data_IF_683072615268
#
_entry.id   IF_683072615268
#
_cell.length_a   1.000
_cell.length_b   1.000
_cell.length_c   1.000
_cell.angle_alpha   90.00
_cell.angle_beta   90.00
_cell.angle_gamma   90.00
#
_symmetry.space_group_name_H-M   'P 1'
#
loop_
_entity.id
_entity.type
_entity.pdbx_description
1 polymer ?
#
# COMPACT_ATOMS: atom_id res chain seq x y z
N UNK A 1 -20.54 -13.53 -8.24
CA UNK A 1 -19.84 -13.36 -9.02
C UNK A 1 -18.27 -12.50 -7.94
N UNK A 2 -16.85 -13.01 -8.46
CA UNK A 2 -16.13 -12.86 -7.47
C UNK A 2 -15.52 -11.63 -7.92
N UNK A 3 -14.71 -10.63 -7.00
CA UNK A 3 -14.08 -9.41 -7.19
C UNK A 3 -13.35 -9.60 -7.66
N UNK A 4 -13.23 -8.43 -8.87
CA UNK A 4 -12.08 -7.94 -9.86
C UNK A 4 -10.71 -7.46 -9.06
N UNK A 5 -9.65 -8.30 -9.21
CA UNK A 5 -8.20 -7.82 -8.74
C UNK A 5 -7.57 -7.06 -9.45
N UNK A 6 -7.25 -5.70 -9.58
CA UNK A 6 -5.74 -5.06 -10.22
C UNK A 6 -4.66 -5.56 -9.33
N UNK A 7 -3.81 -5.02 -9.51
CA UNK A 7 -2.12 -5.34 -8.89
C UNK A 7 -1.49 -4.47 -8.98
N UNK A 8 -1.22 -3.40 -8.47
CA UNK A 8 -0.44 -1.95 -8.84
C UNK A 8 1.09 -2.06 -8.08
N UNK A 9 2.20 -1.84 -9.07
CA UNK A 9 3.66 -2.10 -8.60
C UNK A 9 4.16 -0.88 -9.35
N UNK A 10 4.60 0.56 -8.40
CA UNK A 10 5.46 1.64 -8.73
C UNK A 10 6.57 1.29 -9.08
N UNK A 11 7.63 1.49 -9.56
CA UNK A 11 8.69 0.95 -9.96
C UNK A 11 9.80 2.56 -10.56
N UNK A 12 10.86 1.91 -10.50
CA UNK A 12 12.03 3.36 -11.14
C UNK A 12 13.62 2.64 -10.97
N UNK A 13 13.89 2.37 -11.93
CA UNK A 13 15.17 1.69 -12.04
C UNK A 13 15.82 0.18 -11.25
N UNK A 14 14.62 -0.69 -11.23
CA UNK A 14 14.70 -1.51 -10.81
C UNK A 14 14.08 -3.28 -11.32
N UNK A 15 14.63 -3.46 -12.19
CA UNK A 15 14.43 -4.30 -13.16
C UNK A 15 14.45 -5.97 -12.58
N UNK A 16 15.40 -6.10 -11.85
CA UNK A 16 15.97 -7.40 -11.38
C UNK A 16 14.92 -7.69 -9.84
N UNK A 17 14.64 -6.81 -9.35
CA UNK A 17 13.55 -7.27 -8.17
C UNK A 17 11.99 -7.35 -8.98
N UNK A 18 11.98 -6.48 -10.19
CA UNK A 18 10.68 -6.26 -10.19
C UNK A 18 10.14 -7.47 -11.59
N UNK A 19 11.52 -8.45 -11.69
CA UNK A 19 11.22 -9.84 -12.39
C UNK A 19 10.63 -10.82 -11.46
N UNK A 20 11.55 -10.52 -9.96
CA UNK A 20 11.12 -11.27 -9.14
C UNK A 20 9.76 -11.33 -8.47
N UNK A 21 8.90 -10.13 -8.53
CA UNK A 21 7.77 -10.09 -7.82
C UNK A 21 6.76 -9.99 -9.16
N UNK A 22 7.15 -9.80 -10.35
CA UNK A 22 6.27 -10.69 -11.51
C UNK A 22 6.25 -11.90 -11.59
N UNK A 23 7.04 -12.60 -11.17
CA UNK A 23 7.49 -14.37 -11.55
C UNK A 23 6.75 -14.77 -10.26
N UNK A 24 6.42 -14.16 -9.23
CA UNK A 24 5.65 -14.26 -7.63
C UNK A 24 4.05 -14.51 -8.35
N UNK A 25 3.93 -13.02 -9.13
CA UNK A 25 2.31 -12.61 -9.50
C UNK A 25 1.96 -13.66 -10.42
N UNK A 26 3.21 -14.05 -11.31
CA UNK A 26 2.54 -15.14 -12.62
C UNK A 26 2.37 -16.75 -11.67
N UNK A 27 2.86 -16.70 -10.84
CA UNK A 27 2.80 -18.02 -9.78
C UNK A 27 1.58 -17.89 -8.86
N UNK A 28 0.52 -17.14 -9.12
CA UNK A 28 -0.61 -17.38 -7.57
C UNK A 28 -1.46 -18.16 -8.71
N UNK A 29 -2.05 -18.96 -7.09
CA UNK A 29 -3.24 -19.49 -7.35
C UNK A 29 -4.30 -19.21 -8.17
N UNK A 30 -4.67 -17.86 -7.78
CA UNK A 30 -5.95 -17.26 -8.56
C UNK A 30 -4.82 -15.89 -9.44
N UNK A 31 -4.72 -15.94 -10.43
CA UNK A 31 -4.50 -14.95 -11.27
C UNK A 31 -5.19 -13.56 -11.10
N UNK A 32 -4.07 -12.33 -10.81
CA UNK A 32 -4.48 -10.94 -10.72
C UNK A 32 -5.58 -10.85 -12.40
N UNK A 33 -6.59 -10.34 -12.30
CA UNK A 33 -7.24 -9.88 -13.06
C UNK A 33 -6.95 -8.84 -14.21
N UNK A 34 -5.61 -7.81 -13.26
CA UNK A 34 -5.08 -7.28 -14.18
C UNK A 34 -3.66 -6.52 -13.35
N UNK A 35 -2.40 -6.51 -13.75
CA UNK A 35 -1.40 -5.91 -13.05
C UNK A 35 -0.69 -4.61 -13.88
N UNK A 36 -0.56 -3.80 -13.07
CA UNK A 36 -0.06 -2.20 -13.55
C UNK A 36 1.17 -2.24 -13.28
N UNK A 37 2.13 -1.96 -13.87
CA UNK A 37 3.15 -1.62 -13.51
C UNK A 37 3.51 0.25 -14.22
N UNK A 38 3.33 0.79 -12.47
CA UNK A 38 4.01 2.20 -13.32
C UNK A 38 5.72 2.49 -13.03
N UNK A 39 5.86 2.97 -14.08
CA UNK A 39 7.11 3.09 -14.70
C UNK A 39 7.43 4.89 -14.60
N UNK A 40 8.15 5.01 -13.07
CA UNK A 40 8.48 6.35 -12.96
C UNK A 40 9.85 7.10 -13.55
N UNK A 41 9.91 6.70 -14.61
CA UNK A 41 10.94 7.34 -15.55
C UNK A 41 11.72 6.12 -15.40
N UNK A 42 12.09 5.23 -15.58
CA UNK A 42 13.29 4.14 -15.64
C UNK A 42 13.90 4.13 -17.20
N UNK A 43 15.28 4.03 -16.48
CA UNK A 43 16.16 3.99 -17.72
C UNK A 43 17.08 2.59 -17.85
N UNK A 44 16.97 1.64 -17.06
CA UNK A 44 17.47 0.43 -17.43
C UNK A 44 16.40 -0.56 -17.45
N UNK A 45 16.37 -1.97 -18.02
CA UNK A 45 15.40 -3.00 -18.56
C UNK A 45 13.56 -3.14 -17.88
N UNK A 46 13.40 -1.95 -16.51
CA UNK A 46 12.32 -2.05 -15.98
C UNK A 46 10.98 -2.20 -16.43
N UNK A 47 10.86 -1.60 -17.87
CA UNK A 47 9.61 -1.18 -18.78
C UNK A 47 9.67 -2.80 -19.11
N UNK A 48 10.63 -3.08 -19.98
CA UNK A 48 11.16 -4.52 -20.80
C UNK A 48 10.45 -5.37 -20.18
N UNK A 49 11.18 -5.60 -18.78
CA UNK A 49 10.66 -6.91 -17.80
C UNK A 49 9.07 -6.82 -17.49
N UNK A 50 8.27 -5.54 -17.68
CA UNK A 50 7.02 -5.67 -17.21
C UNK A 50 6.59 -5.87 -18.54
N UNK A 51 6.62 -5.24 -19.76
CA UNK A 51 5.79 -5.83 -20.99
C UNK A 51 6.15 -7.73 -20.80
N UNK A 52 7.22 -8.49 -20.45
CA UNK A 52 7.36 -9.31 -20.86
C UNK A 52 6.59 -10.40 -20.59
N UNK A 53 6.44 -9.90 -18.82
CA UNK A 53 5.04 -10.25 -17.57
C UNK A 53 3.51 -10.30 -18.31
N UNK A 54 3.50 -9.27 -19.32
CA UNK A 54 2.07 -9.52 -19.78
C UNK A 54 1.40 -7.87 -19.01
N UNK A 55 2.46 -7.30 -18.07
CA UNK A 55 1.82 -6.05 -17.02
C UNK A 55 1.50 -4.69 -18.42
N UNK A 56 0.37 -4.02 -17.75
CA UNK A 56 0.07 -2.55 -18.65
C UNK A 56 0.96 -1.70 -17.90
N UNK A 57 1.94 -1.21 -18.27
CA UNK A 57 3.15 0.09 -18.55
C UNK A 57 2.12 1.40 -18.51
N UNK A 58 2.27 1.80 -17.04
CA UNK A 58 1.47 3.37 -17.16
C UNK A 58 2.82 4.42 -16.76
N UNK A 59 2.89 4.95 -17.47
CA UNK A 59 4.36 6.49 -17.38
C UNK A 59 3.67 7.11 -15.92
N UNK A 60 5.00 7.68 -15.29
CA UNK A 60 4.43 8.91 -14.27
C UNK A 60 5.96 9.51 -14.30
N UNK A 61 5.38 10.77 -15.05
CA UNK A 61 6.57 11.69 -15.23
C UNK A 61 7.09 12.49 -14.14
N UNK A 62 6.12 12.49 -13.25
CA UNK A 62 6.78 13.15 -11.30
C UNK A 62 7.62 12.11 -10.89
N UNK A 63 8.92 12.56 -10.75
CA UNK A 63 9.16 11.49 -10.10
C UNK A 63 9.31 11.43 -8.12
N UNK A 64 8.87 10.42 -7.80
CA UNK A 64 8.46 9.98 -6.42
C UNK A 64 7.37 8.82 -6.23
N UNK A 65 7.51 8.03 -5.09
CA UNK A 65 6.87 7.25 -4.92
C UNK A 65 5.17 7.40 -4.75
N UNK A 66 5.37 8.38 -3.97
CA UNK A 66 3.75 8.75 -3.73
C UNK A 66 2.83 9.06 -5.45
N UNK A 67 3.49 9.64 -6.10
CA UNK A 67 3.08 9.93 -7.62
C UNK A 67 2.74 8.87 -7.94
N UNK A 68 3.39 7.68 -8.10
CA UNK A 68 3.66 6.73 -8.86
C UNK A 68 2.83 5.86 -8.41
N UNK A 69 2.68 5.65 -6.90
CA UNK A 69 1.25 5.10 -6.39
C UNK A 69 0.23 5.31 -6.67
N UNK A 70 -0.09 6.66 -6.77
CA UNK A 70 -1.29 7.53 -7.04
C UNK A 70 -1.75 7.03 -8.12
N UNK A 71 -0.76 6.94 -9.38
CA UNK A 71 -1.10 7.03 -10.79
C UNK A 71 -1.18 5.73 -11.30
N UNK A 72 -0.91 4.34 -10.32
CA UNK A 72 -1.39 3.47 -10.48
C UNK A 72 -2.58 3.17 -9.90
N UNK A 73 -3.11 3.32 -8.74
CA UNK A 73 -4.16 3.28 -8.19
C UNK A 73 -5.24 3.89 -8.75
N UNK A 74 -5.31 4.88 -9.44
CA UNK A 74 -5.84 5.81 -10.49
C UNK A 74 -5.66 5.21 -11.93
N UNK A 75 -4.95 4.47 -12.37
CA UNK A 75 -5.04 3.47 -13.28
C UNK A 75 -5.75 1.91 -13.81
N UNK A 76 -5.88 1.52 -12.16
CA UNK A 76 -6.24 0.23 -12.00
C UNK A 76 -7.65 -0.01 -12.21
N UNK A 77 -8.27 -0.71 -13.19
CA UNK A 77 -9.64 -1.13 -13.65
C UNK A 77 -10.38 -2.17 -12.60
N UNK A 78 -9.81 -2.72 -11.76
CA UNK A 78 -10.36 -3.46 -11.06
C UNK A 78 -11.09 -3.09 -9.52
N UNK A 79 -12.38 -3.98 -9.19
CA UNK A 79 -12.83 -2.94 -8.14
C UNK A 79 -12.19 -3.31 -6.76
N UNK A 80 -11.16 -4.07 -6.82
CA UNK A 80 -9.71 -4.04 -5.41
C UNK A 80 -8.76 -3.84 -6.51
N UNK A 81 -7.89 -2.55 -5.76
CA UNK A 81 -6.91 -2.43 -5.76
C UNK A 81 -5.60 -3.02 -4.92
N UNK A 82 -4.95 -4.38 -5.41
CA UNK A 82 -3.98 -4.51 -4.35
C UNK A 82 -2.50 -3.74 -4.98
N UNK A 83 -1.64 -3.66 -3.73
CA UNK A 83 -0.61 -2.82 -4.30
C UNK A 83 0.57 -3.47 -3.61
N UNK A 84 1.93 -3.83 -4.43
CA UNK A 84 2.84 -3.88 -4.20
C UNK A 84 4.47 -3.26 -4.38
N UNK A 85 4.89 -2.99 -3.62
CA UNK A 85 6.38 -2.40 -4.36
C UNK A 85 7.21 -3.72 -5.21
N UNK A 86 8.25 -2.91 -6.32
CA UNK A 86 8.35 -4.16 -6.96
C UNK A 86 9.48 -4.68 -6.26
N UNK A 87 10.51 -4.18 -4.96
CA UNK A 87 10.65 -5.64 -4.56
C UNK A 87 10.45 -6.52 -3.62
N UNK A 88 8.96 -6.54 -3.89
CA UNK A 88 8.10 -7.35 -2.77
C UNK A 88 7.91 -8.99 -3.19
N UNK A 89 7.85 -9.75 -2.94
CA UNK A 89 7.38 -11.18 -3.46
C UNK A 89 6.16 -11.86 -2.37
N UNK A 90 4.98 -11.80 -2.83
CA UNK A 90 4.02 -12.27 -2.79
C UNK A 90 3.77 -13.65 -2.21
N UNK A 91 3.41 -14.44 -1.41
CA UNK A 91 2.61 -15.90 -1.46
C UNK A 91 1.77 -15.97 -2.67
N UNK A 92 1.94 -17.52 -2.95
CA UNK A 92 1.09 -17.80 -4.29
C UNK A 92 -0.78 -17.85 -4.06
N UNK A 93 -1.04 -17.73 -2.61
CA UNK A 93 -2.40 -17.36 -2.38
C UNK A 93 -2.77 -15.81 -2.07
N UNK A 94 -1.80 -14.74 -2.47
CA UNK A 94 -2.09 -13.73 -2.14
C UNK A 94 -2.90 -13.08 -2.36
N UNK A 95 -3.39 -12.70 -4.10
CA UNK A 95 -4.25 -12.89 -5.24
C UNK A 95 -5.64 -13.30 -4.29
N UNK A 96 -5.88 -14.33 -4.36
CA UNK A 96 -7.17 -15.38 -4.10
C UNK A 96 -7.75 -15.14 -2.30
N UNK A 97 -6.82 -14.81 -1.65
CA UNK A 97 -6.83 -13.88 -0.17
C UNK A 97 -7.13 -12.99 0.38
N UNK A 98 -7.06 -11.71 -0.67
CA UNK A 98 -7.27 -10.46 -1.64
C UNK A 98 -8.62 -10.05 -2.17
N UNK A 99 -9.03 -11.44 -2.72
CA UNK A 99 -10.29 -11.53 -3.56
C UNK A 99 -11.69 -12.37 -2.23
N UNK A 100 -10.67 -12.98 -1.34
CA UNK A 100 -11.71 -13.69 -0.72
C UNK A 100 -12.49 -12.67 0.76
N UNK A 101 -11.21 -12.04 1.07
CA UNK A 101 -11.31 -10.86 2.53
C UNK A 101 -12.39 -9.67 1.54
N UNK A 102 -12.51 -9.01 0.55
CA UNK A 102 -13.08 -8.43 -0.11
C UNK A 102 -14.66 -8.79 -0.54
N UNK A 103 -14.59 -10.18 -0.30
CA UNK A 103 -16.04 -10.81 -0.28
C UNK A 103 -17.05 -10.10 0.51
N UNK A 104 -16.62 -9.78 1.83
CA UNK A 104 -16.77 -8.92 2.88
C UNK A 104 -17.10 -7.21 2.33
N UNK A 105 -18.25 -6.65 2.01
CA UNK A 105 -18.65 -5.49 1.78
C UNK A 105 -18.20 -4.55 2.49
N UNK A 106 -18.39 -4.66 4.15
CA UNK A 106 -18.37 -3.49 4.66
C UNK A 106 -16.14 -3.42 4.83
N UNK A 107 -16.09 -3.92 4.40
CA UNK A 107 -14.03 -4.13 3.89
C UNK A 107 -13.44 -3.02 3.03
N UNK A 108 -12.93 -2.06 3.49
CA UNK A 108 -12.32 -0.96 2.13
C UNK A 108 -10.87 -1.13 2.13
N UNK A 109 -10.25 -1.48 2.73
CA UNK A 109 -9.10 -1.60 3.52
C UNK A 109 -8.36 -2.96 3.80
N UNK A 110 -7.57 -3.60 3.12
CA UNK A 110 -6.96 -4.76 3.86
C UNK A 110 -5.52 -4.52 3.78
N UNK A 111 -4.08 -5.20 5.03
CA UNK A 111 -3.23 -4.86 5.41
C UNK A 111 -2.89 -6.00 5.89
N UNK A 112 -0.97 -6.24 5.59
CA UNK A 112 -0.67 -7.52 6.08
C UNK A 112 0.55 -7.50 6.26
N UNK A 113 1.55 -7.87 7.27
CA UNK A 113 2.81 -7.51 7.13
C UNK A 113 3.68 -8.20 6.23
N UNK A 114 4.98 -7.26 6.33
CA UNK A 114 6.06 -7.55 5.71
C UNK A 114 7.46 -8.61 6.69
N UNK A 115 7.33 -9.65 5.60
CA UNK A 115 9.07 -10.26 5.73
C UNK A 115 10.36 -10.36 5.31
N UNK A 116 11.03 -10.03 5.88
CA UNK A 116 12.38 -8.79 5.10
C UNK A 116 13.71 -10.18 4.61
N UNK A 117 13.40 -10.81 3.45
CA UNK A 117 14.22 -11.27 2.84
C UNK A 117 15.49 -10.78 2.56
N UNK A 118 16.65 -11.93 2.42
CA UNK A 118 18.13 -10.83 2.32
C UNK A 118 18.39 -10.20 3.53
N UNK A 119 17.80 -10.28 4.60
CA UNK A 119 18.39 -9.22 5.98
C UNK A 119 19.31 -10.32 6.70
N UNK A 120 20.49 -9.64 7.56
CA UNK A 120 21.06 -10.26 8.30
C UNK A 120 20.15 -10.60 9.49
N UNK A 121 20.47 -11.77 10.68
CA UNK A 121 20.06 -11.87 11.70
C UNK A 121 19.91 -10.77 12.50
N UNK A 122 20.60 -9.56 13.04
CA UNK A 122 20.36 -8.23 13.49
C UNK A 122 19.15 -7.30 12.88
N UNK A 123 19.33 -7.73 11.53
CA UNK A 123 18.11 -6.55 10.90
C UNK A 123 16.90 -7.34 10.52
N UNK A 124 16.96 -8.38 10.77
CA UNK A 124 15.21 -9.46 10.93
C UNK A 124 14.59 -9.06 12.10
N UNK A 125 15.88 -9.32 13.18
CA UNK A 125 15.54 -9.12 14.58
C UNK A 125 15.08 -7.35 14.90
N UNK A 126 15.55 -6.61 14.61
CA UNK A 126 15.47 -5.08 14.37
C UNK A 126 13.81 -5.34 13.47
N UNK A 127 13.57 -5.69 12.58
CA UNK A 127 12.25 -5.45 11.45
C UNK A 127 11.45 -5.92 12.24
N UNK A 128 11.41 -7.61 13.09
CA UNK A 128 10.49 -8.18 13.90
C UNK A 128 9.86 -7.49 15.02
N UNK A 129 10.87 -7.35 15.86
CA UNK A 129 11.02 -7.15 17.32
C UNK A 129 10.94 -5.39 17.67
N UNK A 130 11.44 -4.74 16.88
CA UNK A 130 10.98 -3.43 17.00
C UNK A 130 10.25 -2.50 16.17
N UNK A 131 10.63 -2.54 14.80
CA UNK A 131 10.01 -2.05 14.01
C UNK A 131 8.45 -1.94 13.28
N UNK A 132 7.93 -3.28 13.21
CA UNK A 132 6.65 -3.83 12.77
C UNK A 132 5.88 -3.94 14.25
N UNK A 133 6.33 -4.01 15.43
CA UNK A 133 5.76 -3.44 16.32
C UNK A 133 5.00 -2.42 16.61
N UNK A 134 6.15 -1.24 16.23
CA UNK A 134 6.00 0.12 16.15
C UNK A 134 4.85 0.64 15.79
N UNK A 135 4.62 -0.18 14.16
CA UNK A 135 4.62 0.23 12.79
C UNK A 135 3.10 -0.28 13.80
N UNK A 136 2.67 -1.84 13.97
CA UNK A 136 1.22 -2.04 14.39
C UNK A 136 0.64 -1.76 15.57
N UNK A 137 1.62 -1.50 16.40
CA UNK A 137 0.95 -0.98 17.82
C UNK A 137 0.80 0.63 17.82
N UNK A 138 1.72 1.64 18.53
CA UNK A 138 1.57 2.92 18.71
C UNK A 138 0.86 3.52 17.22
N UNK A 139 1.48 3.70 16.78
CA UNK A 139 0.53 3.83 15.17
C UNK A 139 -0.34 3.92 14.90
N UNK A 140 -0.85 2.63 14.92
CA UNK A 140 -2.24 2.51 14.65
C UNK A 140 -2.95 2.74 15.64
N UNK A 141 -2.87 2.93 17.01
CA UNK A 141 -3.42 3.24 17.96
C UNK A 141 -3.64 5.17 17.99
N UNK A 142 -2.78 5.56 17.58
CA UNK A 142 -2.65 6.96 17.13
C UNK A 142 -3.69 7.69 15.86
N UNK A 143 -3.84 6.45 15.32
CA UNK A 143 -4.49 6.76 13.51
C UNK A 143 -6.44 6.32 14.12
N UNK A 144 -6.47 5.23 14.97
CA UNK A 144 -7.58 5.11 15.53
C UNK A 144 -8.25 3.94 15.29
N UNK A 145 -7.19 3.10 13.67
CA UNK A 145 -7.23 2.32 13.19
C UNK A 145 -6.11 1.36 12.52
N UNK A 146 -5.95 0.44 11.72
CA UNK A 146 -5.28 -0.55 11.84
C UNK A 146 -4.27 0.11 10.46
N UNK A 147 -2.57 0.35 10.44
CA UNK A 147 -1.62 0.97 9.70
C UNK A 147 -2.20 0.06 7.93
N UNK A 148 -2.10 0.92 6.97
CA UNK A 148 -1.42 0.22 5.84
C UNK A 148 0.18 0.52 5.59
N UNK A 149 0.43 -1.02 4.98
CA UNK A 149 1.90 -1.27 4.81
C UNK A 149 2.35 -1.47 3.66
N UNK A 150 2.72 -0.51 2.49
CA UNK A 150 3.04 0.29 1.17
C UNK A 150 3.17 -1.36 0.23
N UNK A 151 4.37 -1.91 0.63
CA UNK A 151 4.64 -3.02 0.57
C UNK A 151 3.66 -4.47 0.41
N UNK A 152 2.08 -4.33 0.88
CA UNK A 152 1.76 -5.40 1.29
C UNK A 152 0.46 -4.82 1.92
N UNK A 153 -0.41 -3.94 0.70
CA UNK A 153 -2.01 -3.74 1.13
C UNK A 153 -2.81 -4.04 0.00
N UNK A 154 -4.30 -3.98 0.04
CA UNK A 154 -5.28 -4.10 -1.10
C UNK A 154 -6.02 -2.84 -0.41
N UNK A 155 -6.74 -1.87 -1.44
CA UNK A 155 -8.09 -1.14 -1.33
C UNK A 155 -9.00 -1.48 -2.02
N UNK A 156 -10.24 -0.94 -1.76
CA UNK A 156 -11.48 -0.39 -2.79
C UNK A 156 -11.21 0.52 -3.59
N UNK A 157 -11.51 0.14 -5.09
CA UNK A 157 -11.39 1.46 -5.78
C UNK A 157 -12.64 2.76 -5.32
N UNK A 158 -13.52 2.31 -5.09
CA UNK A 158 -14.32 3.14 -4.46
C UNK A 158 -13.39 3.64 -2.67
N UNK A 159 -13.19 2.81 -1.94
CA UNK A 159 -12.53 3.66 -1.04
C UNK A 159 -11.18 4.74 -1.24
N UNK A 160 -10.48 4.30 -2.79
CA UNK A 160 -9.39 5.35 -3.73
C UNK A 160 -9.76 6.13 -3.69
N UNK A 161 -11.09 6.33 -4.45
CA UNK A 161 -12.17 7.61 -4.94
C UNK A 161 -12.26 8.45 -4.42
N UNK A 162 -12.47 8.16 -2.73
CA UNK A 162 -12.93 8.67 -1.81
C UNK A 162 -12.00 9.61 -1.00
N UNK A 163 -10.39 9.36 -1.51
CA UNK A 163 -8.99 10.02 -0.61
C UNK A 163 -8.12 10.75 -1.44
N UNK A 164 -8.48 10.30 -2.70
CA UNK A 164 -7.41 10.37 -3.51
C UNK A 164 -7.18 11.84 -3.74
N UNK A 165 -8.33 12.75 -3.52
CA UNK A 165 -8.34 14.31 -3.31
C UNK A 165 -7.39 14.78 -2.28
N UNK A 166 -7.51 13.99 -1.36
CA UNK A 166 -6.99 14.73 0.49
C UNK A 166 -5.39 14.02 0.36
N UNK A 167 -5.06 13.04 -0.29
CA UNK A 167 -3.73 12.34 -0.05
C UNK A 167 -2.67 13.20 -0.71
N UNK A 168 -1.19 13.33 -0.10
CA UNK A 168 -0.38 14.73 -0.80
C UNK A 168 0.55 13.42 -1.76
N UNK A 169 -0.20 13.14 -2.66
CA UNK A 169 0.26 12.83 -4.04
C UNK A 169 1.87 13.33 -4.56
N UNK A 170 1.35 14.70 -4.51
CA UNK A 170 2.26 15.48 -5.36
C UNK A 170 3.86 16.13 -4.52
N UNK A 171 3.90 15.89 -3.45
CA UNK A 171 4.50 15.48 -1.92
C UNK A 171 5.89 14.49 -2.10
N UNK A 172 6.65 14.35 -3.28
CA UNK A 172 7.85 13.30 -3.14
C UNK A 172 8.31 12.82 -1.74
N UNK A 173 8.44 13.84 -0.64
CA UNK A 173 8.73 14.05 0.60
C UNK A 173 7.96 13.20 1.39
N UNK A 174 6.70 12.76 1.39
CA UNK A 174 5.66 12.25 1.87
C UNK A 174 6.14 10.94 1.95
N UNK A 175 5.59 9.80 2.79
CA UNK A 175 5.80 8.83 3.18
C UNK A 175 4.17 7.55 2.15
N UNK A 176 3.92 7.38 1.71
CA UNK A 176 2.60 7.20 0.39
C UNK A 176 1.56 6.29 1.42
N UNK A 177 2.66 5.25 2.10
CA UNK A 177 1.70 4.40 2.96
C UNK A 177 0.70 5.28 4.26
N UNK A 178 1.61 5.91 4.85
CA UNK A 178 1.39 6.51 5.75
C UNK A 178 0.21 7.74 5.37
N UNK A 179 0.37 8.31 4.20
CA UNK A 179 -0.34 9.35 3.93
C UNK A 179 -1.60 8.70 3.52
N UNK A 180 -1.18 7.93 3.28
CA UNK A 180 -3.15 6.95 2.80
C UNK A 180 -3.62 6.46 4.01
N UNK A 181 -2.98 5.94 4.69
CA UNK A 181 -3.45 5.20 6.14
C UNK A 181 -4.06 6.81 7.00
N UNK A 182 -3.12 7.83 6.86
CA UNK A 182 -3.73 8.70 7.60
C UNK A 182 -5.00 9.09 7.28
N UNK A 183 -5.41 9.28 5.95
CA UNK A 183 -6.12 10.09 5.04
C UNK A 183 -7.65 9.25 5.04
N UNK A 184 -7.44 7.84 5.72
CA UNK A 184 -8.72 7.39 5.34
C UNK A 184 -9.41 8.05 6.08
N UNK A 185 -10.98 7.53 5.90
CA UNK A 185 -12.32 7.94 6.30
C UNK A 185 -12.90 7.32 7.60
N UNK A 186 -13.72 7.80 8.56
CA UNK A 186 -14.20 7.55 9.51
C UNK A 186 -15.54 6.40 8.66
N UNK A 187 -15.75 5.14 9.17
CA UNK A 187 -16.24 4.40 8.32
C UNK A 187 -15.75 3.57 7.67
N UNK A 188 -14.61 3.90 6.93
CA UNK A 188 -14.00 2.63 6.33
C UNK A 188 -13.93 1.40 6.88
N UNK A 189 -14.10 -0.06 6.56
CA UNK A 189 -13.69 -0.91 6.75
C UNK A 189 -12.11 -1.28 7.28
N UNK A 190 -11.17 -1.43 8.11
CA UNK A 190 -9.63 -1.32 7.74
C UNK A 190 -9.45 -2.78 8.68
N UNK A 191 -8.91 -3.83 7.68
CA UNK A 191 -8.11 -4.97 8.46
C UNK A 191 -6.56 -5.33 8.25
N UNK A 192 -6.16 -5.83 9.07
CA UNK A 192 -4.83 -6.21 9.50
C UNK A 192 -4.91 -7.57 9.39
N UNK A 193 -4.54 -8.18 8.38
CA UNK A 193 -4.37 -9.87 8.52
C UNK A 193 -2.72 -10.18 8.60
N UNK A 194 -2.42 -10.72 9.93
CA UNK A 194 -1.25 -11.54 10.38
C UNK A 194 -0.87 -12.11 9.61
N UNK A 195 -1.59 -12.88 8.53
CA UNK A 195 -1.56 -14.43 8.16
C UNK A 195 -1.26 -14.09 6.66
N UNK A 196 -1.17 -12.91 6.99
CA UNK A 196 -1.33 -12.07 4.65
C UNK A 196 0.15 -11.73 4.88
N UNK A 197 1.49 -12.50 4.99
CA UNK A 197 2.76 -12.14 4.24
C UNK A 197 3.59 -12.13 3.35
N UNK A 198 3.71 -11.61 3.26
CA UNK A 198 4.56 -10.42 2.18
C UNK A 198 6.31 -10.54 2.01
N UNK A 199 7.01 -11.50 1.34
CA UNK A 199 8.37 -11.06 1.25
C UNK A 199 8.60 -9.86 0.81
N UNK A 200 9.63 -9.28 1.93
CA UNK A 200 9.96 -7.64 1.82
C UNK A 200 11.67 -7.92 1.38
N UNK A 201 11.99 -6.76 0.60
CA UNK A 201 13.69 -6.52 0.17
C UNK A 201 14.30 -5.83 1.71
N UNK A 202 15.34 -5.88 2.54
CA UNK A 202 15.71 -5.67 3.50
C UNK A 202 16.84 -4.17 2.76
N UNK A 203 17.02 -4.04 1.62
CA UNK A 203 17.65 -2.86 0.77
C UNK A 203 17.58 -1.56 1.82
N UNK A 204 16.38 -1.57 2.49
CA UNK A 204 16.87 0.10 2.72
C UNK A 204 17.03 -0.20 4.37
N UNK A 205 17.07 -1.44 4.96
CA UNK A 205 18.22 -1.81 6.12
C UNK A 205 19.29 -1.90 5.92
N UNK A 206 20.25 -1.42 4.72
CA UNK A 206 21.32 -2.29 4.56
C UNK A 206 22.38 -0.80 4.43
N UNK A 207 21.23 0.20 4.47
CA UNK A 207 22.45 1.98 4.92
C UNK A 207 21.32 2.57 5.72
N UNK A 208 22.60 3.04 6.25
CA UNK A 208 22.14 4.25 7.57
C UNK A 208 21.51 5.27 6.96
N UNK A 209 21.91 5.55 5.95
CA UNK A 209 21.09 6.91 5.28
C UNK A 209 20.05 6.65 4.68
N UNK A 210 20.02 5.29 4.10
CA UNK A 210 17.95 5.09 3.92
C UNK A 210 17.62 4.89 4.26
N UNK A 211 17.89 4.24 5.85
CA UNK A 211 16.77 3.96 6.94
C UNK A 211 16.29 5.27 7.79
N UNK A 212 17.81 6.27 7.68
CA UNK A 212 17.13 7.61 7.91
C UNK A 212 16.34 8.02 7.27
N UNK A 213 16.23 8.56 5.84
CA UNK A 213 15.55 8.67 4.84
C UNK A 213 13.93 8.59 4.91
N UNK A 214 14.07 6.85 5.30
CA UNK A 214 12.52 6.73 5.26
C UNK A 214 11.35 7.17 6.58
N UNK A 215 12.73 7.06 8.39
CA UNK A 215 12.00 7.51 9.46
C UNK A 215 12.14 9.00 8.89
N UNK A 216 13.17 10.00 8.10
CA UNK A 216 12.75 11.76 7.84
C UNK A 216 11.53 12.11 7.09
N UNK A 217 10.92 11.04 6.03
CA UNK A 217 9.75 11.33 4.96
C UNK A 217 8.73 10.41 6.30
N UNK A 218 8.78 9.24 6.98
CA UNK A 218 7.41 9.27 8.09
C UNK A 218 7.27 10.30 8.76
N UNK A 219 8.45 11.13 9.75
CA UNK A 219 7.60 12.27 10.25
C UNK A 219 7.50 13.24 9.29
N UNK A 220 8.18 13.89 8.35
CA UNK A 220 7.45 14.33 7.69
C UNK A 220 5.90 14.47 6.90
N UNK A 221 5.72 13.05 6.94
CA UNK A 221 4.53 12.98 6.51
C UNK A 221 3.45 13.43 7.96
N UNK A 222 3.95 13.06 9.40
CA UNK A 222 2.70 12.99 10.20
C UNK A 222 2.84 14.88 10.46
N UNK A 223 3.99 15.27 10.02
CA UNK A 223 3.57 16.73 10.56
C UNK A 223 2.97 17.27 9.40
N UNK A 224 3.14 17.18 7.87
CA UNK A 224 2.38 17.53 7.15
C UNK A 224 1.16 17.09 7.07
N UNK A 225 0.33 16.44 7.52
CA UNK A 225 -1.11 15.97 8.15
C UNK A 225 -1.59 16.54 9.01
N UNK A 226 -0.91 16.88 10.24
CA UNK A 226 -0.77 17.27 11.41
C UNK A 226 -1.40 18.95 11.20
N UNK A 227 -0.38 19.48 10.74
CA UNK A 227 -0.74 20.87 10.27
C UNK A 227 -2.48 21.08 9.29
N UNK A 228 -2.44 20.56 8.59
CA UNK A 228 -4.14 20.35 8.33
C UNK A 228 -4.94 19.55 8.91
N UNK A 229 -4.97 18.72 9.64
CA UNK A 229 -5.77 18.95 10.76
C UNK A 229 -5.14 17.49 11.92
N UNK A 230 -5.53 17.58 13.28
CA UNK A 230 -5.01 17.08 14.56
C UNK A 230 -5.24 15.78 14.16
N UNK A 231 -4.40 15.03 14.17
CA UNK A 231 -4.14 13.42 13.88
C UNK A 231 -4.66 13.12 15.54
N UNK A 232 -4.61 13.75 16.24
CA UNK A 232 -5.84 12.81 17.82
C UNK A 232 -7.11 13.76 17.12
N UNK A 233 -7.57 14.54 16.51
CA UNK A 233 -8.82 14.94 16.12
C UNK A 233 -9.20 14.17 14.83
N UNK A 234 -8.02 13.53 14.01
CA UNK A 234 -8.72 12.38 13.21
C UNK A 234 -9.31 10.86 14.31
N UNK A 235 -8.25 10.58 14.91
CA UNK A 235 -8.76 9.59 15.90
C UNK A 235 -9.64 9.63 16.54
N UNK A 236 -10.09 10.74 17.32
CA UNK A 236 -11.32 11.07 17.88
C UNK A 236 -12.48 10.45 17.11
N UNK A 237 -12.56 11.49 16.23
CA UNK A 237 -13.80 11.05 14.68
C UNK A 237 -13.63 9.56 14.36
N UNK A 238 -12.20 8.69 14.42
CA UNK A 238 -13.11 6.93 14.34
C UNK A 238 -13.44 6.39 15.29
N UNK A 239 -12.93 6.79 16.36
CA UNK A 239 -13.38 6.08 17.78
C UNK A 239 -14.99 6.67 18.09
N UNK A 240 -15.50 7.77 17.80
CA UNK A 240 -16.55 8.07 17.69
C UNK A 240 -18.16 7.56 16.63
N UNK A 241 -17.06 7.35 15.67
CA UNK A 241 -18.03 6.93 14.28
C UNK A 241 -18.05 5.53 15.15
N UNK A 242 -17.13 4.14 15.78
CA UNK A 242 -16.93 3.18 16.02
C UNK A 242 -18.58 2.88 17.34
N UNK A 243 -18.54 4.33 18.12
CA UNK A 243 -19.48 4.06 19.37
C UNK A 243 -20.79 4.22 19.07
N UNK A 244 -20.91 4.66 17.76
CA UNK A 244 -22.52 5.42 17.55
C UNK A 244 -23.13 3.85 16.74
N UNK A 245 -22.26 2.95 16.75
CA UNK A 245 -22.66 1.21 16.05
C UNK A 245 -22.19 1.61 14.37
N UNK A 246 -21.53 2.46 14.21
CA UNK A 246 -21.10 1.85 12.56
C UNK A 246 -22.07 2.50 11.41
N UNK A 247 -22.74 3.32 11.69
CA UNK A 247 -23.99 3.58 10.25
C UNK A 247 -22.68 3.44 9.06
N UNK A 248 -23.37 2.63 8.16
CA UNK A 248 -22.50 2.45 6.74
C UNK A 248 -22.39 3.73 6.01
N UNK A 249 -20.81 3.78 5.25
CA UNK A 249 -20.99 5.14 4.49
C UNK A 249 -22.30 5.14 3.41
N UNK A 250 -23.02 6.42 3.54
CA UNK A 250 -23.95 6.51 2.48
C UNK A 250 -22.87 6.77 0.86
N UNK A 251 -22.67 5.50 0.37
CA UNK A 251 -22.36 6.11 -0.97
C UNK A 251 -22.86 7.25 -1.79
N UNK A 252 -21.92 8.28 -1.76
CA UNK A 252 -22.57 9.77 -2.89
C UNK A 252 -22.08 9.06 -3.91
N UNK A 253 -23.24 8.33 -4.80
CA UNK A 253 -22.97 8.21 -6.34
C UNK A 253 -22.41 9.59 -6.54
N UNK A 254 -21.89 9.94 -7.58
CA UNK A 254 -20.70 10.98 -8.08
C UNK A 254 -21.13 10.63 -9.60
N UNK A 255 -22.00 11.78 -9.82
CA UNK A 255 -22.77 11.40 -11.52
C UNK A 255 -21.40 11.34 -12.31
N UNK A 256 -21.41 11.07 -13.37
CA UNK A 256 -20.74 10.28 -14.64
C UNK A 256 -20.65 11.34 -15.27
#
# INVERSE_FOLDING_TARGET
MSVRVSVVIPSYNDAVMLEQCLTALDAQTRPADEVVVVDNGSTDATVDVALAHGARVVAEAKRGIPQATAAGLDAATGEIVGRLDADSVPPRDWVARIAAAFEDPELDVLSGPGEYYGATRLQRWYGERLQMPIYYGPIAWLFGHQVVFGSNFAIRAEAWCAIRGIVHRDDREVHDDFDIAINLLPGMGVRFDRSLVVGVSARPLTSWSRMMRTYRMGLYTFVVNHRERSLLARRRAWTRHDARGGEPRAVTQTPR
#
